data_IF_366344192989
#
_entry.id   IF_366344192989
#
_cell.length_a   1.000
_cell.length_b   1.000
_cell.length_c   1.000
_cell.angle_alpha   90.00
_cell.angle_beta   90.00
_cell.angle_gamma   90.00
#
_symmetry.space_group_name_H-M   'P 1'
#
loop_
_entity.id
_entity.type
_entity.pdbx_description
1 polymer ?
#
# COMPACT_ATOMS: atom_id res chain seq x y z
N UNK A 1 70.11 -11.15 8.79
CA UNK A 1 69.39 -10.38 9.50
C UNK A 1 67.95 -10.58 8.61
N UNK A 2 67.03 -11.01 9.51
CA UNK A 2 65.52 -10.90 9.32
C UNK A 2 65.47 -9.75 9.52
N UNK A 3 65.14 -8.45 8.33
CA UNK A 3 63.81 -7.70 8.82
C UNK A 3 62.62 -8.02 9.32
N UNK A 4 62.29 -7.62 10.48
CA UNK A 4 60.83 -7.29 11.21
C UNK A 4 60.33 -6.32 10.51
N UNK A 5 59.10 -6.61 9.61
CA UNK A 5 58.44 -5.43 9.40
C UNK A 5 57.57 -5.19 10.60
N UNK A 6 57.72 -3.68 10.90
CA UNK A 6 56.67 -3.11 11.87
C UNK A 6 55.25 -3.85 12.54
N UNK A 7 54.92 -4.16 13.67
CA UNK A 7 53.42 -4.67 13.60
C UNK A 7 52.72 -3.24 12.86
N UNK A 8 51.43 -3.87 12.61
CA UNK A 8 50.70 -3.22 11.18
C UNK A 8 49.97 -2.27 13.21
N UNK A 9 49.34 -0.60 12.65
CA UNK A 9 49.07 -0.01 13.41
C UNK A 9 47.43 -0.20 13.39
N UNK A 10 47.09 -0.26 15.30
CA UNK A 10 45.91 -0.89 15.44
C UNK A 10 44.46 -0.14 14.52
N UNK A 11 44.08 -0.69 14.21
CA UNK A 11 42.69 -0.14 13.33
C UNK A 11 41.93 0.87 14.12
N UNK A 12 41.67 2.28 14.13
CA UNK A 12 40.74 2.97 14.88
C UNK A 12 39.23 2.81 14.63
N UNK A 13 38.77 2.73 15.83
CA UNK A 13 37.09 2.62 15.34
C UNK A 13 36.60 3.59 14.46
N UNK A 14 37.22 4.75 14.46
CA UNK A 14 36.55 6.02 13.12
C UNK A 14 37.41 5.04 12.00
N UNK A 15 38.32 4.69 11.87
CA UNK A 15 38.78 3.44 10.31
C UNK A 15 38.13 2.63 10.24
N UNK A 16 37.38 1.49 10.75
CA UNK A 16 36.91 0.58 10.68
C UNK A 16 35.25 1.15 9.83
N UNK A 17 34.62 2.00 10.48
CA UNK A 17 33.51 2.44 9.64
C UNK A 17 33.63 3.07 8.32
N UNK A 18 35.02 3.66 8.27
CA UNK A 18 35.06 4.50 6.92
C UNK A 18 35.73 3.18 6.09
N UNK A 19 36.47 1.61 6.53
CA UNK A 19 36.80 0.50 5.90
C UNK A 19 35.61 -0.18 5.55
N UNK A 20 34.82 -0.07 6.66
CA UNK A 20 32.84 -0.89 6.43
C UNK A 20 32.61 -0.09 5.07
N UNK A 21 32.00 1.19 4.82
CA UNK A 21 31.32 2.19 4.00
C UNK A 21 32.72 1.94 3.01
N UNK A 22 33.90 1.62 2.70
CA UNK A 22 34.36 1.74 1.42
C UNK A 22 34.72 -0.08 0.53
N UNK A 23 34.61 -0.44 1.77
CA UNK A 23 34.32 -1.75 1.35
C UNK A 23 32.73 -2.32 0.93
N UNK A 24 32.10 -1.85 1.31
CA UNK A 24 30.59 -1.86 0.71
C UNK A 24 30.15 -1.11 -0.99
N UNK A 25 31.20 0.10 -0.84
CA UNK A 25 31.40 0.78 -1.99
C UNK A 25 31.98 0.00 -3.25
N UNK A 26 33.10 -0.85 -2.65
CA UNK A 26 33.51 -1.40 -3.53
C UNK A 26 33.05 -2.86 -4.38
N UNK A 27 32.31 -3.60 -3.12
CA UNK A 27 31.35 -4.60 -3.36
C UNK A 27 30.33 -4.09 -4.35
N UNK A 28 29.83 -3.07 -3.97
CA UNK A 28 29.16 -2.09 -5.14
C UNK A 28 29.31 -2.30 -6.62
N UNK A 29 30.66 -1.84 -6.53
CA UNK A 29 31.40 -1.85 -7.92
C UNK A 29 31.75 -2.77 -8.46
N UNK A 30 31.98 -3.76 -7.69
CA UNK A 30 32.65 -5.43 -8.27
C UNK A 30 31.00 -6.19 -8.65
N UNK A 31 30.00 -5.91 -8.06
CA UNK A 31 28.62 -6.16 -8.24
C UNK A 31 28.16 -6.34 -10.00
N UNK A 32 29.04 -5.10 -10.21
CA UNK A 32 28.23 -4.64 -12.04
C UNK A 32 28.99 -5.75 -12.69
N UNK A 33 29.94 -6.58 -12.36
CA UNK A 33 30.18 -7.69 -13.06
C UNK A 33 30.07 -8.80 -13.42
N UNK A 34 28.92 -9.38 -12.71
CA UNK A 34 28.00 -10.81 -12.26
C UNK A 34 26.72 -10.96 -12.73
N UNK A 35 26.27 -9.69 -12.02
CA UNK A 35 24.82 -9.33 -12.37
C UNK A 35 24.17 -8.51 -11.66
N UNK A 36 23.33 -7.29 -12.66
CA UNK A 36 22.66 -6.50 -12.24
C UNK A 36 21.42 -6.92 -11.49
N UNK A 37 21.90 -6.14 -10.13
CA UNK A 37 20.82 -6.43 -8.79
C UNK A 37 19.62 -5.28 -8.92
N UNK A 38 18.41 -5.53 -9.28
CA UNK A 38 17.31 -3.94 -9.57
C UNK A 38 17.85 -3.52 -8.37
N UNK A 39 16.95 -2.05 -8.14
CA UNK A 39 16.97 -1.22 -7.31
C UNK A 39 15.72 -1.38 -6.31
N UNK A 40 14.57 -2.99 -6.68
CA UNK A 40 13.53 -2.90 -6.02
C UNK A 40 13.14 -4.65 -6.70
N UNK A 41 13.29 -5.70 -5.80
CA UNK A 41 13.20 -7.40 -6.22
C UNK A 41 12.10 -7.35 -6.51
N UNK A 42 10.91 -6.73 -6.42
CA UNK A 42 9.71 -7.29 -6.85
C UNK A 42 9.38 -6.39 -8.17
N UNK A 43 9.91 -5.44 -8.40
CA UNK A 43 9.44 -4.75 -9.86
C UNK A 43 9.65 -5.25 -11.01
N UNK A 44 10.06 -6.40 -11.35
CA UNK A 44 9.34 -7.00 -12.93
C UNK A 44 7.91 -7.56 -12.30
N UNK A 45 7.42 -8.10 -11.37
CA UNK A 45 6.22 -8.91 -11.04
C UNK A 45 5.77 -7.40 -10.57
N UNK A 46 6.30 -6.52 -10.45
CA UNK A 46 4.51 -5.48 -10.48
C UNK A 46 4.49 -4.96 -11.55
N UNK A 47 5.80 -5.12 -12.56
CA UNK A 47 5.02 -4.70 -13.88
C UNK A 47 3.84 -5.29 -14.60
N UNK A 48 4.49 -6.69 -14.52
CA UNK A 48 3.88 -7.68 -14.90
C UNK A 48 1.88 -7.83 -15.01
N UNK A 49 1.34 -7.38 -13.33
CA UNK A 49 0.48 -7.05 -12.97
C UNK A 49 -0.08 -5.96 -13.51
N UNK A 50 0.35 -4.92 -14.32
CA UNK A 50 0.15 -3.08 -14.87
C UNK A 50 -0.56 -3.58 -15.79
N UNK A 51 -0.69 -4.57 -16.79
CA UNK A 51 -1.41 -4.32 -17.62
C UNK A 51 -3.33 -5.21 -17.28
N UNK A 52 -3.05 -5.53 -16.00
CA UNK A 52 -4.28 -6.89 -16.02
C UNK A 52 -5.33 -5.49 -15.69
N UNK A 53 -4.92 -4.66 -14.85
CA UNK A 53 -5.95 -3.83 -13.84
C UNK A 53 -5.88 -2.21 -14.49
N UNK A 54 -5.32 -2.03 -14.99
CA UNK A 54 -5.52 -0.63 -15.18
C UNK A 54 -6.42 -0.71 -16.25
N UNK A 55 -6.22 -0.93 -17.61
CA UNK A 55 -7.66 -1.09 -18.47
C UNK A 55 -9.27 -1.41 -18.94
N UNK A 56 -9.17 -2.45 -17.52
CA UNK A 56 -10.79 -2.42 -17.46
C UNK A 56 -11.19 -1.24 -16.24
N UNK A 57 -10.55 -0.72 -15.59
CA UNK A 57 -10.69 0.92 -14.77
C UNK A 57 -11.18 1.18 -15.36
N UNK A 58 -9.93 2.05 -16.42
CA UNK A 58 -9.80 2.97 -17.26
C UNK A 58 -11.08 3.00 -18.47
N UNK A 59 -11.32 2.09 -18.86
CA UNK A 59 -12.62 1.41 -19.84
C UNK A 59 -14.35 1.76 -18.73
N UNK A 60 -13.63 1.19 -17.78
CA UNK A 60 -14.93 1.18 -16.85
C UNK A 60 -15.53 3.31 -16.41
N UNK A 61 -14.96 3.95 -16.57
CA UNK A 61 -14.52 5.13 -16.32
C UNK A 61 -15.11 6.13 -17.39
N UNK A 62 -14.10 5.44 -18.83
CA UNK A 62 -14.67 6.22 -20.06
C UNK A 62 -16.06 6.34 -20.26
N UNK A 63 -16.41 4.96 -19.55
CA UNK A 63 -17.69 4.38 -20.32
C UNK A 63 -18.99 5.05 -19.56
N UNK A 64 -18.41 5.22 -18.07
CA UNK A 64 -19.61 6.20 -17.11
C UNK A 64 -19.67 7.68 -17.83
N UNK A 65 -18.31 8.27 -17.90
CA UNK A 65 -18.21 9.65 -17.90
C UNK A 65 -19.46 10.04 -19.17
N UNK A 66 -18.94 8.64 -20.56
CA UNK A 66 -19.54 9.13 -21.65
C UNK A 66 -21.33 8.97 -21.56
N UNK A 67 -21.94 7.92 -20.59
CA UNK A 67 -22.91 7.62 -20.56
C UNK A 67 -24.14 8.70 -19.83
N UNK A 68 -23.08 9.49 -18.64
CA UNK A 68 -23.14 10.84 -17.82
C UNK A 68 -23.71 12.15 -19.08
N UNK A 69 -22.27 12.14 -19.69
CA UNK A 69 -22.21 13.74 -20.66
C UNK A 69 -23.80 13.12 -21.70
N UNK A 70 -24.02 11.64 -22.25
CA UNK A 70 -24.88 11.81 -23.34
C UNK A 70 -26.28 11.86 -22.53
N UNK A 71 -27.12 11.43 -21.35
CA UNK A 71 -27.87 11.38 -20.23
C UNK A 71 -28.46 12.54 -20.12
N UNK A 72 -27.44 13.73 -20.17
CA UNK A 72 -28.19 14.73 -19.30
C UNK A 72 -28.68 16.40 -20.10
N UNK A 73 -29.50 16.96 -20.07
CA UNK A 73 -29.25 18.27 -20.76
C UNK A 73 -28.90 19.30 -19.97
N UNK A 74 -27.60 19.92 -19.96
CA UNK A 74 -26.50 20.19 -19.25
C UNK A 74 -27.54 21.53 -18.73
N UNK A 75 -28.83 22.05 -19.26
CA UNK A 75 -29.23 23.42 -18.61
C UNK A 75 -30.58 23.03 -17.44
N UNK A 76 -31.09 21.74 -17.41
CA UNK A 76 -31.37 21.32 -16.37
C UNK A 76 -31.42 20.37 -14.96
N UNK A 77 -30.02 20.42 -14.72
CA UNK A 77 -29.59 20.01 -13.97
C UNK A 77 -28.16 20.19 -12.85
N UNK A 78 -28.38 21.41 -12.02
CA UNK A 78 -27.31 21.90 -11.31
C UNK A 78 -26.45 21.27 -10.70
N UNK A 79 -26.89 20.13 -10.21
CA UNK A 79 -25.94 18.82 -9.60
C UNK A 79 -25.14 18.16 -10.11
N UNK A 80 -25.46 18.14 -11.32
CA UNK A 80 -24.39 17.52 -12.91
C UNK A 80 -23.21 18.12 -12.67
N UNK A 81 -22.87 19.51 -12.38
CA UNK A 81 -21.47 19.55 -12.38
C UNK A 81 -20.39 18.61 -11.09
N UNK A 82 -21.70 18.68 -9.87
CA UNK A 82 -20.92 18.15 -8.49
C UNK A 82 -20.97 16.48 -8.96
N UNK A 83 -21.89 15.92 -10.06
CA UNK A 83 -21.50 14.38 -9.76
C UNK A 83 -20.47 13.98 -11.17
N UNK A 84 -20.08 14.83 -12.22
CA UNK A 84 -18.81 15.07 -12.78
C UNK A 84 -17.32 14.83 -12.13
N UNK A 85 -17.83 16.23 -11.21
CA UNK A 85 -16.01 16.46 -10.26
C UNK A 85 -16.26 15.03 -9.55
N UNK A 86 -17.30 14.46 -9.19
CA UNK A 86 -16.92 12.94 -8.43
C UNK A 86 -16.83 12.26 -8.87
N UNK A 87 -16.89 12.01 -10.24
CA UNK A 87 -16.31 10.55 -10.92
C UNK A 87 -14.92 10.99 -11.17
N UNK A 88 -14.75 12.45 -11.65
CA UNK A 88 -13.09 12.81 -12.35
C UNK A 88 -12.19 12.41 -10.97
N UNK A 89 -13.05 13.12 -9.40
CA UNK A 89 -12.06 12.80 -8.49
C UNK A 89 -11.74 11.44 -7.96
N UNK A 90 -12.77 10.38 -8.29
CA UNK A 90 -12.69 8.88 -8.15
C UNK A 90 -11.60 8.05 -9.32
N UNK A 91 -12.11 8.60 -10.14
CA UNK A 91 -11.05 8.15 -11.64
C UNK A 91 -9.62 7.98 -10.50
N UNK A 92 -9.33 9.34 -10.68
CA UNK A 92 -8.10 9.80 -10.18
C UNK A 92 -7.40 9.23 -9.16
N UNK A 93 -8.55 8.93 -8.04
CA UNK A 93 -8.06 8.23 -6.81
C UNK A 93 -7.56 6.72 -7.08
N UNK A 94 -8.43 5.90 -8.12
CA UNK A 94 -8.19 4.85 -8.33
C UNK A 94 -7.16 4.68 -9.33
N UNK A 95 -6.56 5.14 -10.20
CA UNK A 95 -5.40 5.62 -10.98
C UNK A 95 -4.34 5.50 -10.10
N UNK A 96 -4.73 6.26 -8.50
CA UNK A 96 -3.61 6.73 -7.88
C UNK A 96 -3.45 5.22 -6.98
N UNK A 97 -4.71 4.36 -6.16
CA UNK A 97 -4.66 3.77 -6.00
C UNK A 97 -3.90 2.32 -6.73
N UNK A 98 -3.84 2.26 -7.99
CA UNK A 98 -3.46 1.46 -9.02
C UNK A 98 -1.96 1.22 -8.35
N UNK A 99 -1.72 2.71 -8.53
CA UNK A 99 -0.14 3.06 -8.62
C UNK A 99 0.17 3.22 -7.94
N UNK A 100 -0.06 3.42 -6.43
CA UNK A 100 0.55 3.05 -5.36
C UNK A 100 0.70 1.91 -4.93
N UNK A 101 -0.32 0.48 -5.38
CA UNK A 101 -0.13 -0.75 -5.24
C UNK A 101 0.58 -1.24 -6.20
N UNK A 102 1.25 -0.70 -7.31
CA UNK A 102 2.46 -1.50 -8.14
C UNK A 102 3.50 -0.77 -7.40
N UNK A 103 3.54 0.08 -6.70
CA UNK A 103 4.45 0.87 -6.02
C UNK A 103 4.98 -0.49 -4.73
N UNK A 104 3.88 -0.58 -3.94
CA UNK A 104 3.78 -1.57 -3.21
C UNK A 104 4.71 -2.86 -3.40
N UNK A 105 4.10 -3.44 -4.66
CA UNK A 105 4.06 -4.74 -5.12
C UNK A 105 6.02 -4.73 -5.20
N UNK A 106 6.61 -3.48 -5.89
CA UNK A 106 7.92 -3.48 -6.01
C UNK A 106 8.47 -3.45 -4.75
N UNK A 107 8.43 -3.12 -3.88
CA UNK A 107 8.50 -3.83 -1.91
C UNK A 107 8.58 -4.96 -1.94
N UNK A 108 8.00 -5.94 -2.58
CA UNK A 108 7.45 -7.45 -1.99
C UNK A 108 9.16 -7.96 -2.13
N UNK A 109 9.64 -8.32 -1.17
CA UNK A 109 10.97 -8.92 -1.42
C UNK A 109 10.50 -9.80 -0.38
N UNK A 110 10.99 -11.94 0.18
CA UNK A 110 10.17 -12.56 0.70
C UNK A 110 12.31 -12.60 0.64
N UNK A 111 12.67 -12.90 2.39
CA UNK A 111 13.78 -13.49 2.69
C UNK A 111 14.50 -14.51 1.52
N UNK A 112 13.59 -15.53 0.87
CA UNK A 112 14.30 -16.57 -0.15
C UNK A 112 14.40 -16.09 -0.96
N UNK A 113 13.87 -14.93 -1.79
CA UNK A 113 14.35 -14.43 -2.78
C UNK A 113 15.50 -13.35 -2.39
N UNK A 114 15.55 -12.84 -1.66
CA UNK A 114 16.97 -11.83 -1.11
C UNK A 114 17.96 -12.91 -0.58
N UNK A 115 17.89 -14.47 -0.59
CA UNK A 115 19.00 -15.25 -0.44
C UNK A 115 19.34 -15.69 -1.93
N UNK A 116 18.43 -15.99 -2.47
CA UNK A 116 18.61 -15.87 -4.05
C UNK A 116 19.71 -15.44 -4.72
N UNK A 117 19.72 -13.72 -4.20
CA UNK A 117 20.35 -12.60 -5.28
C UNK A 117 21.88 -13.01 -4.12
N UNK A 118 21.76 -13.40 -2.49
CA UNK A 118 22.76 -13.16 -1.78
C UNK A 118 23.07 -14.41 -0.69
N UNK A 119 23.38 -15.44 -1.53
CA UNK A 119 23.89 -16.97 -0.80
C UNK A 119 24.10 -17.07 0.75
N UNK A 120 24.10 -18.01 1.33
CA UNK A 120 24.67 -17.69 2.80
C UNK A 120 25.78 -18.10 3.64
N UNK A 121 27.15 -17.59 2.81
CA UNK A 121 28.26 -18.12 2.30
C UNK A 121 28.53 -16.47 3.39
N UNK A 122 27.78 -15.32 3.34
CA UNK A 122 28.31 -14.02 3.75
C UNK A 122 28.30 -14.05 5.24
N UNK A 123 29.35 -13.42 5.39
CA UNK A 123 29.61 -13.53 6.68
C UNK A 123 28.42 -12.39 7.69
N UNK A 124 28.54 -12.70 9.54
CA UNK A 124 27.72 -11.78 10.40
C UNK A 124 27.32 -10.58 10.19
N UNK A 125 28.35 -9.51 9.61
CA UNK A 125 27.64 -8.07 9.23
C UNK A 125 27.03 -7.94 8.04
N UNK A 126 27.05 -8.97 6.92
CA UNK A 126 26.41 -9.07 5.97
C UNK A 126 24.47 -9.58 5.87
N UNK A 127 25.03 -10.56 7.29
CA UNK A 127 23.37 -11.20 7.62
C UNK A 127 22.61 -10.09 8.05
N UNK A 128 23.02 -8.97 8.93
CA UNK A 128 23.03 -7.59 9.55
C UNK A 128 22.22 -6.68 8.76
N UNK A 129 23.32 -6.65 7.48
CA UNK A 129 22.86 -5.58 6.51
C UNK A 129 21.36 -6.08 5.61
N UNK A 130 21.55 -7.50 5.51
CA UNK A 130 20.37 -8.07 4.67
C UNK A 130 18.58 -7.95 5.28
N UNK A 131 18.91 -8.13 6.49
CA UNK A 131 18.05 -7.85 7.97
C UNK A 131 17.67 -6.77 7.79
N UNK A 132 18.68 -5.71 7.81
CA UNK A 132 18.51 -3.93 7.53
C UNK A 132 17.95 -3.73 6.05
N UNK A 133 17.97 -3.96 5.43
CA UNK A 133 17.34 -4.03 4.22
C UNK A 133 15.85 -4.64 3.84
N UNK A 134 15.91 -5.51 4.16
CA UNK A 134 14.39 -6.10 4.28
C UNK A 134 13.39 -5.44 5.26
N UNK A 135 13.81 -4.76 6.25
CA UNK A 135 13.14 -4.42 7.04
C UNK A 135 12.72 -3.17 6.23
N UNK A 136 13.33 -2.44 5.87
CA UNK A 136 13.21 -0.97 4.87
C UNK A 136 12.21 -0.80 3.71
N UNK A 137 12.29 -2.38 2.79
CA UNK A 137 11.96 -2.81 2.01
C UNK A 137 10.27 -2.81 2.88
N UNK A 138 10.24 -3.92 4.08
CA UNK A 138 8.78 -3.59 4.61
C UNK A 138 8.09 -2.66 4.60
N UNK A 139 8.60 -1.41 5.25
CA UNK A 139 8.38 -0.26 5.70
C UNK A 139 7.80 0.14 4.28
N UNK A 140 8.72 0.35 3.52
CA UNK A 140 8.73 1.17 2.28
C UNK A 140 7.00 0.20 1.75
N UNK A 141 6.31 -1.32 1.40
CA UNK A 141 5.85 -2.21 1.07
C UNK A 141 4.61 -1.74 2.10
N UNK A 142 4.58 -1.50 3.41
CA UNK A 142 3.04 -0.74 3.90
C UNK A 142 2.82 0.33 4.13
N UNK A 143 4.14 1.20 3.74
CA UNK A 143 3.52 2.97 3.60
C UNK A 143 2.36 2.91 2.29
N UNK A 144 3.23 1.95 1.07
CA UNK A 144 2.48 2.42 -0.10
C UNK A 144 1.01 1.74 -0.09
N UNK A 145 1.25 0.69 0.56
CA UNK A 145 0.07 -0.34 0.67
C UNK A 145 -1.19 0.30 1.53
N UNK A 146 -1.08 1.12 2.58
CA UNK A 146 -1.56 1.99 2.95
C UNK A 146 -2.31 3.02 2.03
N UNK A 147 -1.52 3.86 0.97
CA UNK A 147 -1.88 4.65 0.71
C UNK A 147 -3.16 4.28 -0.55
N UNK A 148 -2.50 2.93 -0.97
CA UNK A 148 -3.06 2.42 -2.28
C UNK A 148 -5.08 2.39 -1.53
N UNK A 149 -4.89 1.60 -0.20
CA UNK A 149 -6.09 1.37 0.45
C UNK A 149 -6.57 2.83 0.49
N UNK A 150 -6.19 4.04 1.31
CA UNK A 150 -7.44 5.20 1.12
C UNK A 150 -7.13 5.66 0.45
N UNK A 151 -6.46 5.40 -1.13
CA UNK A 151 -7.26 6.39 -2.18
C UNK A 151 -8.32 5.15 -2.70
N UNK A 152 -7.89 4.30 -2.54
CA UNK A 152 -9.13 2.98 -3.34
C UNK A 152 -10.58 3.83 -2.09
N UNK A 153 -10.19 3.89 -1.02
CA UNK A 153 -11.59 3.72 -0.23
C UNK A 153 -12.05 5.27 -0.39
N UNK A 154 -11.67 6.19 -0.61
CA UNK A 154 -12.28 7.75 -0.93
C UNK A 154 -12.47 7.58 -2.64
N UNK A 155 -11.96 6.76 -3.55
CA UNK A 155 -12.50 6.77 -4.47
C UNK A 155 -13.74 6.01 -4.72
N UNK A 156 -14.30 5.09 -4.08
CA UNK A 156 -15.37 4.51 -4.11
C UNK A 156 -16.68 5.51 -3.23
N UNK A 157 -15.97 5.70 -1.94
CA UNK A 157 -17.20 6.96 -1.78
C UNK A 157 -17.03 7.90 -2.56
N UNK A 158 -16.69 8.45 -3.16
CA UNK A 158 -17.03 9.56 -4.48
C UNK A 158 -17.47 9.04 -5.94
N UNK A 159 -17.15 7.63 -5.95
CA UNK A 159 -17.99 6.98 -7.14
C UNK A 159 -19.59 7.45 -6.66
N UNK A 160 -19.82 6.32 -5.60
CA UNK A 160 -21.37 6.62 -5.15
C UNK A 160 -22.01 7.76 -4.58
N UNK A 161 -21.01 8.97 -4.38
CA UNK A 161 -21.67 10.02 -4.46
C UNK A 161 -21.97 10.55 -5.37
N UNK A 162 -21.32 10.39 -6.51
CA UNK A 162 -21.52 10.58 -7.83
C UNK A 162 -23.16 10.10 -8.42
N UNK A 163 -22.88 9.31 -8.15
CA UNK A 163 -24.22 7.79 -8.77
C UNK A 163 -25.13 8.59 -7.98
N UNK A 164 -25.24 8.46 -6.84
CA UNK A 164 -26.43 9.22 -6.29
C UNK A 164 -27.00 10.02 -6.43
N UNK A 165 -25.61 11.29 -6.45
CA UNK A 165 -26.41 13.12 -7.22
C UNK A 165 -26.95 12.54 -8.61
N UNK A 166 -26.74 11.57 -9.59
CA UNK A 166 -26.91 11.78 -10.84
C UNK A 166 -28.25 11.13 -11.05
N UNK A 167 -28.72 10.14 -9.73
CA UNK A 167 -29.65 9.47 -9.81
C UNK A 167 -31.30 10.80 -8.95
N UNK A 168 -30.49 11.58 -8.50
CA UNK A 168 -31.45 12.69 -7.77
C UNK A 168 -32.46 13.40 -8.82
N UNK A 169 -33.60 13.21 -8.96
CA UNK A 169 -34.33 14.05 -10.20
C UNK A 169 -34.58 15.68 -10.11
N UNK A 170 -34.55 15.69 -11.43
CA UNK A 170 -34.44 17.26 -11.38
C UNK A 170 -36.44 17.61 -11.73
N UNK A 171 -36.66 18.21 -10.88
CA UNK A 171 -37.80 18.66 -10.85
C UNK A 171 -38.77 18.44 -9.27
N UNK A 172 -40.25 18.92 -9.19
CA UNK A 172 -41.19 19.10 -8.31
C UNK A 172 -42.08 17.49 -8.13
N UNK A 173 -41.77 16.18 -8.86
CA UNK A 173 -42.47 15.75 -9.26
C UNK A 173 -41.61 14.45 -9.35
N UNK A 174 -40.75 13.76 -8.13
CA UNK A 174 -39.92 12.97 -8.69
C UNK A 174 -40.26 11.36 -8.17
N UNK A 175 -40.24 10.42 -9.94
CA UNK A 175 -41.07 9.17 -9.44
C UNK A 175 -40.02 8.36 -8.49
N UNK A 176 -41.30 7.31 -7.79
CA UNK A 176 -40.93 6.34 -6.48
C UNK A 176 -39.56 5.79 -6.32
N UNK A 177 -39.51 5.31 -7.51
CA UNK A 177 -38.21 4.63 -7.91
C UNK A 177 -36.54 5.67 -8.17
N UNK A 178 -37.23 6.72 -8.68
CA UNK A 178 -35.94 7.53 -8.13
C UNK A 178 -35.53 8.19 -6.98
N UNK A 179 -36.71 7.87 -6.15
CA UNK A 179 -36.81 8.13 -4.51
C UNK A 179 -36.02 7.22 -3.97
N UNK A 180 -36.21 5.76 -3.99
CA UNK A 180 -35.61 4.53 -4.29
C UNK A 180 -34.22 4.53 -4.11
N UNK A 181 -33.88 4.58 -5.44
CA UNK A 181 -32.68 4.58 -5.87
C UNK A 181 -31.85 5.43 -5.51
N UNK A 182 -32.48 6.83 -4.78
CA UNK A 182 -31.31 7.75 -3.89
C UNK A 182 -31.41 7.35 -2.82
N UNK A 183 -32.79 6.68 -1.86
CA UNK A 183 -32.00 6.07 -0.51
C UNK A 183 -31.19 5.13 -0.64
N UNK A 184 -31.44 4.44 -1.70
CA UNK A 184 -30.10 2.78 -1.53
C UNK A 184 -28.80 3.69 -2.13
N UNK A 185 -28.73 4.56 -2.70
CA UNK A 185 -27.22 5.02 -3.17
C UNK A 185 -26.40 6.38 -1.39
N UNK A 186 -27.66 6.82 -0.51
CA UNK A 186 -27.39 7.55 0.41
C UNK A 186 -26.71 6.01 1.58
N UNK A 187 -27.24 5.07 1.58
CA UNK A 187 -27.32 3.69 2.45
C UNK A 187 -25.97 3.01 1.79
N UNK A 188 -25.73 2.99 1.18
CA UNK A 188 -24.24 2.71 0.22
C UNK A 188 -23.34 3.48 0.76
N UNK A 189 -23.17 4.81 0.22
CA UNK A 189 -22.36 5.57 0.85
C UNK A 189 -22.12 5.77 2.42
N UNK A 190 -23.08 5.35 3.01
CA UNK A 190 -22.89 5.75 4.49
C UNK A 190 -21.89 3.99 5.17
N UNK A 191 -22.61 2.89 4.65
CA UNK A 191 -22.06 1.89 5.32
C UNK A 191 -20.47 1.62 4.32
N UNK A 192 -20.06 2.39 3.20
CA UNK A 192 -18.44 2.36 3.18
C UNK A 192 -17.97 3.05 3.76
N UNK A 193 -18.58 4.38 4.05
CA UNK A 193 -17.23 5.31 4.61
C UNK A 193 -17.54 5.02 6.41
N UNK A 194 -18.72 4.13 6.36
CA UNK A 194 -18.80 3.27 7.98
C UNK A 194 -17.65 2.60 8.32
N UNK A 195 -17.61 1.13 6.93
CA UNK A 195 -16.47 0.41 7.12
C UNK A 195 -15.30 1.02 6.89
N UNK A 196 -14.57 1.89 6.03
CA UNK A 196 -13.64 2.26 5.72
C UNK A 196 -12.66 2.66 6.60
N UNK A 197 -13.77 3.50 7.95
CA UNK A 197 -13.51 4.21 8.96
C UNK A 197 -13.05 3.37 10.32
N UNK A 198 -14.11 2.04 10.48
CA UNK A 198 -13.55 1.55 10.99
C UNK A 198 -12.24 0.43 11.36
N UNK A 199 -11.97 -0.05 9.90
CA UNK A 199 -10.88 -0.77 8.95
C UNK A 199 -9.66 0.08 9.70
N UNK A 200 -9.50 1.61 9.59
CA UNK A 200 -8.60 2.25 10.24
C UNK A 200 -8.77 2.80 11.66
N UNK A 201 -9.57 2.19 12.39
CA UNK A 201 -9.79 2.29 14.05
C UNK A 201 -8.64 1.32 14.71
N UNK A 202 -8.98 0.10 13.94
CA UNK A 202 -8.55 -1.38 14.05
C UNK A 202 -6.80 -1.19 13.86
N UNK A 203 -6.74 -1.25 12.57
CA UNK A 203 -5.82 -0.86 12.23
C UNK A 203 -5.15 0.35 13.11
N UNK A 204 -5.34 1.33 13.85
CA UNK A 204 -3.89 2.29 14.13
C UNK A 204 -4.23 1.42 15.46
N UNK A 205 -5.22 1.02 16.44
CA UNK A 205 -5.05 0.24 17.69
C UNK A 205 -3.75 -0.97 17.32
N UNK A 206 -4.39 -1.84 16.37
CA UNK A 206 -2.81 -2.71 16.15
C UNK A 206 -1.49 -2.36 16.39
N UNK A 207 -1.59 -1.02 15.67
CA UNK A 207 -0.22 -0.32 15.79
C UNK A 207 0.37 0.00 16.73
N UNK A 208 -1.03 0.65 18.28
CA UNK A 208 -0.09 0.82 19.46
C UNK A 208 0.48 -0.10 19.83
N UNK A 209 -0.56 -0.99 19.68
CA UNK A 209 -0.07 -2.32 20.33
C UNK A 209 1.27 -3.27 20.34
N UNK A 210 1.15 -2.96 19.32
CA UNK A 210 2.86 -3.88 18.48
C UNK A 210 3.50 -2.69 19.20
N UNK A 211 3.49 -1.58 19.12
CA UNK A 211 4.87 -0.82 19.61
C UNK A 211 4.65 -0.63 21.16
N UNK A 212 3.71 -0.78 21.91
CA UNK A 212 3.91 -1.28 23.55
C UNK A 212 4.44 -2.21 23.71
N UNK A 213 4.08 -3.57 23.11
CA UNK A 213 4.98 -4.95 23.14
C UNK A 213 6.46 -4.71 22.86
N UNK A 214 6.80 -3.78 21.89
CA UNK A 214 8.29 -3.79 22.04
C UNK A 214 9.13 -2.82 22.73
N UNK A 215 8.29 -2.02 23.67
CA UNK A 215 8.74 -1.45 24.52
C UNK A 215 7.96 -2.14 26.29
N UNK A 216 8.04 -3.26 25.85
CA UNK A 216 7.97 -4.06 27.10
C UNK A 216 6.65 -3.63 28.04
N UNK A 217 5.48 -2.73 27.92
CA UNK A 217 4.85 -2.57 28.54
C UNK A 217 3.64 -3.65 28.37
N UNK A 218 2.83 -3.64 29.75
CA UNK A 218 1.52 -5.26 29.74
C UNK A 218 0.66 -4.60 28.85
N UNK A 219 0.75 -5.60 28.14
CA UNK A 219 -0.87 -5.97 26.94
C UNK A 219 -1.94 -5.30 27.78
N UNK A 220 -2.86 -4.73 27.19
CA UNK A 220 -3.91 -3.91 27.70
C UNK A 220 -5.07 -6.03 27.51
N UNK A 221 -6.16 -5.76 28.25
CA UNK A 221 -6.63 -6.94 28.29
C UNK A 221 -8.03 -7.07 27.15
N UNK A 222 -7.62 -8.09 26.18
CA UNK A 222 -8.33 -7.99 24.96
C UNK A 222 -9.85 -7.56 25.09
N UNK A 223 -10.38 -7.11 24.37
CA UNK A 223 -12.16 -6.48 23.98
C UNK A 223 -12.73 -7.66 24.05
N UNK A 224 -13.60 -7.75 24.05
CA UNK A 224 -14.69 -9.06 24.13
C UNK A 224 -15.05 -9.13 22.56
N UNK A 225 -15.15 -8.13 21.72
CA UNK A 225 -15.34 -8.22 20.30
C UNK A 225 -14.37 -8.92 19.23
N UNK A 226 -12.66 -8.80 20.04
CA UNK A 226 -11.60 -9.07 19.81
C UNK A 226 -11.72 -10.52 19.20
N UNK A 227 -12.48 -11.33 20.47
CA UNK A 227 -12.56 -12.68 20.90
C UNK A 227 -13.54 -13.34 19.42
N UNK A 228 -14.14 -12.49 19.41
CA UNK A 228 -15.74 -12.99 18.48
C UNK A 228 -14.63 -12.98 16.63
N UNK A 229 -14.48 -12.18 16.34
CA UNK A 229 -14.18 -12.02 15.01
C UNK A 229 -12.84 -12.53 14.60
N UNK A 230 -11.99 -13.16 15.78
CA UNK A 230 -10.88 -14.25 15.81
C UNK A 230 -10.87 -15.31 16.12
N UNK A 231 -11.87 -16.28 15.28
CA UNK A 231 -11.21 -17.46 16.04
C UNK A 231 -10.42 -18.11 15.50
N UNK A 232 -8.94 -17.93 15.12
CA UNK A 232 -7.89 -18.97 14.54
C UNK A 232 -6.89 -19.22 15.62
N UNK A 233 -7.49 -18.74 16.72
CA UNK A 233 -6.33 -18.75 17.89
C UNK A 233 -6.64 -20.04 18.91
N UNK A 234 -7.45 -20.54 18.90
CA UNK A 234 -7.58 -22.19 19.68
C UNK A 234 -6.70 -23.12 18.71
N UNK A 235 -5.42 -23.12 19.29
CA UNK A 235 -4.58 -24.71 19.30
C UNK A 235 -5.39 -25.46 19.69
N UNK A 236 -5.67 -26.71 18.91
CA UNK A 236 -5.99 -27.96 19.44
C UNK A 236 -5.37 -28.40 20.92
N UNK A 237 -5.44 -28.69 21.57
CA UNK A 237 -5.75 -29.19 22.92
C UNK A 237 -4.89 -30.82 22.84
N UNK A 238 -3.90 -31.11 23.00
CA UNK A 238 -3.73 -32.36 22.82
C UNK A 238 -4.40 -33.22 23.43
#
# INVERSE_FOLDING_TARGET
MANQDPPAPDPTPEGEGQAQQQDARWWLRERGRLWAVPPLFGISEARSCMGLFAAPFLAGFTLTAALVTLSLDASKAPLLNWALLSFLLSAVLFVGSVHATLWARSYLTTPKQMLEWFPDDLGVDRRRFLIAEQRTHADGFNQWIKRAVNAYDAAVILLLVGLTIVVVPPGSHPSKVRIAAVVVGVIACATEALWSFTSRCVRRREKTRRDRVSQGLPNEPRTWWETIFRPETRQPEP
#
